data_IF_351396787492
#
_entry.id   IF_351396787492
#
_cell.length_a   1.000
_cell.length_b   1.000
_cell.length_c   1.000
_cell.angle_alpha   90.00
_cell.angle_beta   90.00
_cell.angle_gamma   90.00
#
_symmetry.space_group_name_H-M   'P 1'
#
loop_
_entity.id
_entity.type
_entity.pdbx_description
1 polymer ?
#
# COMPACT_ATOMS: atom_id res chain seq x y z
N UNK A 1 58.18 5.17 66.13
CA UNK A 1 58.16 4.17 65.09
C UNK A 1 56.80 4.05 65.26
N UNK A 2 55.89 4.17 63.90
CA UNK A 2 54.34 4.62 63.63
C UNK A 2 54.20 3.71 62.57
N UNK A 3 53.90 2.41 62.40
CA UNK A 3 53.21 1.70 61.57
C UNK A 3 52.00 2.07 61.02
N UNK A 4 51.52 2.15 59.64
CA UNK A 4 50.97 3.31 59.37
C UNK A 4 49.82 1.93 58.46
N UNK A 5 48.95 1.57 58.81
CA UNK A 5 47.69 0.40 58.45
C UNK A 5 47.27 1.44 57.30
N UNK A 6 47.35 0.75 55.83
CA UNK A 6 47.02 0.83 54.65
C UNK A 6 45.53 0.02 54.92
N UNK A 7 44.52 0.89 54.48
CA UNK A 7 43.42 -0.24 54.18
C UNK A 7 42.73 0.51 52.97
N UNK A 8 42.49 -0.61 52.20
CA UNK A 8 42.36 -0.83 50.88
C UNK A 8 40.81 -0.37 50.62
N UNK A 9 40.31 0.26 50.16
CA UNK A 9 39.39 0.75 49.77
C UNK A 9 38.68 -0.13 48.29
N UNK A 10 37.86 -1.52 48.59
CA UNK A 10 37.48 -2.13 47.60
C UNK A 10 35.75 -1.50 47.03
N UNK A 11 36.07 -0.50 46.03
CA UNK A 11 34.84 0.31 45.67
C UNK A 11 34.82 -1.21 44.58
N UNK A 12 33.51 -1.65 45.23
CA UNK A 12 32.54 -2.19 43.64
C UNK A 12 31.57 -1.53 43.22
N UNK A 13 32.21 -1.24 42.07
CA UNK A 13 31.20 -0.70 40.62
C UNK A 13 30.26 -2.10 40.51
N UNK A 14 28.89 -1.59 40.86
CA UNK A 14 27.92 -2.13 40.47
C UNK A 14 27.69 -1.70 38.79
N UNK A 15 28.58 -2.02 37.78
CA UNK A 15 27.61 -2.18 36.61
C UNK A 15 26.32 -2.16 36.28
N UNK A 16 25.51 -1.70 36.51
CA UNK A 16 23.92 -2.02 36.35
C UNK A 16 23.59 -1.71 34.46
N UNK A 17 23.87 -2.76 34.29
CA UNK A 17 23.81 -2.96 32.68
C UNK A 17 21.94 -2.47 32.60
N UNK A 18 21.57 -1.85 32.62
CA UNK A 18 20.05 -1.42 31.94
C UNK A 18 20.08 -1.51 30.74
N UNK A 19 19.48 -3.13 30.78
CA UNK A 19 19.03 -3.60 29.30
C UNK A 19 17.68 -2.05 28.59
N UNK A 20 18.38 -1.51 27.96
CA UNK A 20 17.41 -0.90 27.52
C UNK A 20 16.69 -1.75 26.18
N UNK A 21 15.56 -2.58 26.58
CA UNK A 21 14.89 -2.85 25.82
C UNK A 21 14.38 -1.87 24.70
N UNK A 22 14.94 -1.38 23.90
CA UNK A 22 14.11 -1.07 22.65
C UNK A 22 13.03 -1.71 21.98
N UNK A 23 11.99 -1.33 22.90
CA UNK A 23 10.58 -1.76 22.16
C UNK A 23 10.55 -0.73 21.19
N UNK A 24 11.04 -1.40 19.77
CA UNK A 24 10.48 -0.35 18.53
C UNK A 24 8.48 -0.13 18.69
N UNK A 25 7.87 0.50 19.34
CA UNK A 25 6.81 0.97 19.26
C UNK A 25 6.51 1.58 18.14
N UNK A 26 6.36 0.79 16.97
CA UNK A 26 5.86 0.51 15.65
C UNK A 26 4.93 1.56 15.77
N UNK A 27 5.09 3.00 15.77
CA UNK A 27 3.79 4.22 15.94
C UNK A 27 3.23 3.91 14.65
N UNK A 28 2.33 4.05 14.86
CA UNK A 28 0.75 3.73 13.78
C UNK A 28 0.91 5.21 13.17
N UNK A 29 1.54 6.35 13.34
CA UNK A 29 1.44 7.58 13.51
C UNK A 29 0.87 7.64 11.91
N UNK A 30 1.20 7.50 10.94
CA UNK A 30 0.57 7.94 9.80
C UNK A 30 -0.20 6.93 9.43
N UNK A 31 -1.54 6.94 9.58
CA UNK A 31 -2.87 5.48 8.87
C UNK A 31 -3.37 6.62 7.67
N UNK A 32 -3.28 6.04 6.42
CA UNK A 32 -4.02 6.54 5.52
C UNK A 32 -5.21 5.47 5.28
N UNK A 33 -6.30 5.90 4.92
CA UNK A 33 -7.54 5.41 4.29
C UNK A 33 -7.64 4.16 5.21
N UNK A 34 -7.38 3.79 6.56
CA UNK A 34 -7.54 2.69 7.13
C UNK A 34 -6.32 1.90 7.27
N UNK A 35 -5.24 2.05 6.45
CA UNK A 35 -4.23 1.62 5.87
C UNK A 35 -2.66 1.87 6.65
N UNK A 36 -2.09 1.20 6.98
CA UNK A 36 -0.28 1.88 6.98
C UNK A 36 0.40 2.37 5.84
N UNK A 37 0.92 3.69 5.76
CA UNK A 37 1.80 4.14 5.25
C UNK A 37 2.78 3.24 4.74
N UNK A 38 2.77 3.12 2.73
CA UNK A 38 3.66 1.99 2.57
C UNK A 38 5.20 2.83 2.41
N UNK A 39 5.98 2.68 2.92
CA UNK A 39 7.47 3.40 2.36
C UNK A 39 7.57 3.39 1.16
N UNK A 40 7.55 4.72 0.23
CA UNK A 40 7.73 4.36 -0.81
C UNK A 40 9.50 4.49 -0.67
N UNK A 41 10.31 4.04 -2.14
CA UNK A 41 11.87 4.37 -1.82
C UNK A 41 12.20 5.79 -2.22
N UNK A 42 13.13 5.96 -1.07
CA UNK A 42 13.25 7.60 -1.07
C UNK A 42 13.79 7.93 -2.62
N UNK A 43 13.08 8.94 -3.38
CA UNK A 43 13.55 9.41 -4.58
C UNK A 43 14.84 10.86 -3.68
N UNK A 44 15.09 10.52 -3.58
CA UNK A 44 16.74 11.55 -3.44
C UNK A 44 16.69 12.92 -4.27
N UNK A 45 15.72 13.26 -4.81
CA UNK A 45 15.22 14.86 -5.78
C UNK A 45 14.23 15.36 -4.86
N UNK A 46 14.34 16.03 -4.25
CA UNK A 46 13.37 17.47 -4.37
C UNK A 46 13.59 18.31 -5.32
N UNK A 47 12.45 17.63 -6.28
CA UNK A 47 12.13 18.55 -7.29
C UNK A 47 11.63 20.03 -6.66
N UNK A 48 11.96 21.12 -6.86
CA UNK A 48 11.59 22.10 -6.39
C UNK A 48 10.89 22.46 -7.80
N UNK A 49 9.27 22.63 -7.51
CA UNK A 49 8.81 23.35 -8.60
C UNK A 49 8.54 24.91 -8.48
N UNK A 50 9.72 25.44 -9.17
CA UNK A 50 9.98 26.83 -8.80
C UNK A 50 8.91 27.67 -9.29
N UNK A 51 7.61 27.10 -10.36
CA UNK A 51 7.35 27.90 -11.15
C UNK A 51 5.31 28.09 -11.09
N UNK A 52 5.00 28.96 -10.78
CA UNK A 52 3.56 29.39 -10.57
C UNK A 52 3.00 28.72 -11.97
N UNK A 53 3.90 28.58 -13.18
CA UNK A 53 3.03 27.76 -14.65
C UNK A 53 2.92 26.47 -14.87
N UNK A 54 3.59 25.68 -14.09
CA UNK A 54 3.63 24.76 -14.09
C UNK A 54 2.47 23.90 -12.96
N UNK A 55 1.91 24.60 -12.10
CA UNK A 55 0.83 24.68 -11.36
C UNK A 55 -1.08 24.23 -11.91
N UNK A 56 -0.81 25.19 -13.57
CA UNK A 56 -1.72 24.97 -14.80
C UNK A 56 -1.64 23.32 -15.19
N UNK A 57 -0.52 23.06 -15.30
CA UNK A 57 -0.33 21.86 -16.07
C UNK A 57 -0.94 20.39 -14.95
N UNK A 58 -0.87 20.92 -14.16
CA UNK A 58 -1.13 19.71 -12.75
C UNK A 58 -3.06 19.25 -12.65
N UNK A 59 -3.86 20.28 -13.54
CA UNK A 59 -4.89 20.00 -13.18
C UNK A 59 -5.52 18.93 -14.33
N UNK A 60 -4.90 18.14 -14.98
CA UNK A 60 -4.57 17.56 -15.57
C UNK A 60 -4.91 15.79 -14.87
N UNK A 61 -3.87 16.20 -13.82
CA UNK A 61 -3.90 14.56 -12.72
C UNK A 61 -5.50 14.96 -11.73
N UNK A 62 -5.80 15.57 -11.67
CA UNK A 62 -7.13 15.91 -10.26
C UNK A 62 -8.45 15.50 -11.64
N UNK A 63 -8.05 14.63 -12.44
CA UNK A 63 -10.04 14.08 -13.50
C UNK A 63 -10.01 12.61 -13.13
N UNK A 64 -11.01 12.31 -13.22
CA UNK A 64 -11.64 10.95 -12.60
C UNK A 64 -10.56 9.85 -14.09
N UNK A 65 -10.34 8.59 -13.34
CA UNK A 65 -9.57 7.94 -14.26
C UNK A 65 -10.86 7.24 -15.19
N UNK A 66 -10.47 6.68 -16.13
CA UNK A 66 -11.35 6.11 -17.27
C UNK A 66 -11.94 4.51 -17.17
N UNK A 67 -10.68 4.23 -15.70
CA UNK A 67 -11.25 2.94 -15.43
C UNK A 67 -12.68 2.55 -15.12
N UNK A 68 -12.73 1.57 -14.84
CA UNK A 68 -14.36 0.76 -14.16
C UNK A 68 -14.32 0.99 -12.98
N UNK A 69 -15.14 1.12 -12.51
CA UNK A 69 -15.41 1.18 -10.60
C UNK A 69 -15.93 -0.17 -10.15
N UNK A 70 -15.16 -0.39 -9.56
CA UNK A 70 -15.53 -1.87 -8.98
C UNK A 70 -16.10 -1.98 -7.67
N UNK A 71 -16.54 -1.21 -7.15
CA UNK A 71 -16.89 -0.97 -5.71
C UNK A 71 -18.44 -0.69 -5.88
N UNK A 72 -19.30 -0.83 -6.61
CA UNK A 72 -20.83 -0.63 -7.05
C UNK A 72 -21.79 -2.02 -6.65
N UNK A 73 -21.11 -2.48 -5.59
CA UNK A 73 -22.63 -3.44 -4.90
C UNK A 73 -23.13 -3.05 -3.65
N UNK A 74 -24.27 -2.94 -3.55
CA UNK A 74 -25.01 -2.22 -2.81
C UNK A 74 -26.36 -3.23 -1.91
N UNK A 75 -26.50 -3.91 -2.79
CA UNK A 75 -27.40 -5.34 -2.63
C UNK A 75 -27.49 -5.71 -1.09
N UNK A 76 -26.53 -6.07 -0.26
CA UNK A 76 -26.34 -6.57 0.60
C UNK A 76 -25.44 -5.76 2.22
N UNK A 77 -25.98 -4.41 1.81
CA UNK A 77 -25.46 -3.14 2.65
C UNK A 77 -26.78 -3.11 3.49
N UNK A 78 -27.17 -3.20 4.56
CA UNK A 78 -28.73 -2.38 5.51
C UNK A 78 -28.13 -1.12 5.71
N UNK A 79 -28.44 -0.16 5.32
CA UNK A 79 -28.48 1.43 5.88
C UNK A 79 -29.37 1.71 7.37
N UNK A 80 -29.88 0.53 7.91
CA UNK A 80 -30.13 0.09 9.10
C UNK A 80 -29.14 0.47 10.44
N UNK A 81 -27.97 -0.25 9.39
CA UNK A 81 -26.39 -0.61 10.38
C UNK A 81 -25.99 0.86 10.51
N UNK A 82 -26.26 1.99 9.85
CA UNK A 82 -25.31 3.07 9.93
C UNK A 82 -25.53 4.24 11.01
N UNK A 83 -24.46 4.92 11.37
CA UNK A 83 -23.92 5.14 12.97
C UNK A 83 -23.98 4.75 14.07
N UNK A 84 -24.78 3.30 14.31
CA UNK A 84 -24.15 2.07 15.64
C UNK A 84 -22.71 1.80 15.86
N UNK A 85 -22.73 1.64 16.63
CA UNK A 85 -21.27 1.13 17.27
C UNK A 85 -20.79 0.10 16.86
N UNK A 86 -19.67 -0.39 16.32
CA UNK A 86 -19.00 -1.01 15.70
C UNK A 86 -19.33 -2.57 16.48
N UNK A 87 -19.13 -2.44 17.98
CA UNK A 87 -19.91 -3.51 18.36
C UNK A 87 -21.42 -4.50 18.44
N UNK A 88 -22.09 -3.33 17.90
CA UNK A 88 -23.46 -3.56 17.87
C UNK A 88 -23.78 -3.90 16.29
N UNK A 89 -22.77 -3.94 15.39
CA UNK A 89 -22.81 -4.11 13.89
C UNK A 89 -22.95 -5.99 13.47
N UNK A 90 -23.61 -6.40 13.13
CA UNK A 90 -23.19 -8.45 12.74
C UNK A 90 -23.15 -8.17 11.25
N UNK A 91 -21.96 -8.06 10.61
CA UNK A 91 -21.78 -8.46 9.04
C UNK A 91 -22.74 -9.43 8.59
N UNK A 92 -23.79 -9.30 7.89
CA UNK A 92 -23.55 -10.55 6.60
C UNK A 92 -22.76 -11.44 6.11
N UNK A 93 -22.84 -12.71 6.59
CA UNK A 93 -21.30 -13.72 6.14
C UNK A 93 -21.33 -13.40 4.44
N UNK A 94 -22.14 -13.71 3.60
CA UNK A 94 -22.31 -13.48 2.75
C UNK A 94 -21.50 -12.19 1.95
N UNK A 95 -21.03 -11.03 2.81
CA UNK A 95 -20.02 -10.15 2.23
C UNK A 95 -18.70 -10.52 2.27
N UNK A 96 -18.28 -11.78 3.20
CA UNK A 96 -17.21 -12.05 3.73
C UNK A 96 -17.17 -13.35 2.80
N UNK A 97 -17.79 -14.07 2.00
CA UNK A 97 -17.54 -15.41 1.40
C UNK A 97 -15.96 -15.42 0.70
N UNK A 98 -15.57 -15.08 -0.05
CA UNK A 98 -14.42 -14.85 -0.42
C UNK A 98 -13.39 -13.66 -0.46
N UNK A 99 -12.32 -13.64 -0.64
CA UNK A 99 -11.37 -12.60 0.00
C UNK A 99 -11.94 -11.60 -1.62
N UNK A 100 -12.21 -11.16 -2.75
CA UNK A 100 -12.34 -10.75 -3.56
C UNK A 100 -13.88 -10.06 -3.35
N UNK A 101 -14.62 -10.72 -2.74
CA UNK A 101 -15.95 -10.00 -3.03
C UNK A 101 -15.73 -9.00 -1.07
N UNK A 102 -14.90 -9.53 -0.07
CA UNK A 102 -14.52 -8.96 1.44
C UNK A 102 -14.23 -7.38 0.86
N UNK A 103 -13.26 -7.60 -0.13
CA UNK A 103 -12.48 -6.24 -0.76
C UNK A 103 -13.82 -5.33 -1.24
N UNK A 104 -14.28 -5.87 -2.23
CA UNK A 104 -15.07 -5.55 -2.98
C UNK A 104 -15.98 -4.85 -2.11
N UNK A 105 -16.99 -5.17 -1.36
CA UNK A 105 -17.81 -4.63 0.04
C UNK A 105 -17.32 -3.58 0.81
N UNK A 106 -16.11 -4.31 1.33
CA UNK A 106 -15.24 -3.43 2.16
C UNK A 106 -15.76 -1.73 1.51
N UNK A 107 -15.06 -1.77 0.09
CA UNK A 107 -14.82 -0.55 -0.38
C UNK A 107 -15.93 0.39 -1.07
N UNK A 108 -17.00 -0.93 -0.92
CA UNK A 108 -18.99 -0.38 -1.28
C UNK A 108 -19.43 0.25 -0.34
N UNK A 109 -18.85 -0.07 0.85
CA UNK A 109 -19.35 0.30 2.09
C UNK A 109 -18.58 1.66 2.29
N UNK A 110 -17.65 2.21 1.65
CA UNK A 110 -17.04 3.28 2.18
C UNK A 110 -16.79 4.48 0.92
N UNK A 111 -17.66 3.80 -0.40
CA UNK A 111 -18.38 4.53 -1.33
C UNK A 111 -19.29 5.59 -0.86
N UNK A 112 -20.71 4.67 0.20
CA UNK A 112 -21.21 5.70 1.02
C UNK A 112 -20.35 6.57 1.89
N UNK A 113 -19.53 7.11 2.41
CA UNK A 113 -19.03 7.71 3.82
C UNK A 113 -18.53 8.29 2.72
N UNK A 114 -18.06 9.56 3.53
CA UNK A 114 -17.45 10.81 3.63
C UNK A 114 -17.15 11.29 4.96
N UNK A 115 -15.97 12.06 5.10
CA UNK A 115 -15.54 12.52 6.45
C UNK A 115 -14.54 14.57 6.12
N UNK A 116 -15.49 15.18 5.41
CA UNK A 116 -15.13 16.04 5.43
C UNK A 116 -14.64 17.25 6.78
N UNK A 117 -13.89 17.97 6.33
CA UNK A 117 -13.22 18.89 7.57
C UNK A 117 -14.23 19.57 8.17
N UNK A 118 -14.46 20.48 8.75
CA UNK A 118 -15.30 20.99 9.81
C UNK A 118 -15.39 22.72 8.49
N UNK A 119 -14.29 23.36 8.16
CA UNK A 119 -14.98 24.21 7.03
C UNK A 119 -14.23 23.81 5.68
N UNK A 120 -14.55 22.56 5.41
CA UNK A 120 -14.92 22.04 3.70
C UNK A 120 -15.86 22.05 3.12
N UNK A 121 -15.81 23.18 2.17
CA UNK A 121 -17.10 23.43 1.21
C UNK A 121 -17.18 22.39 0.28
N UNK A 122 -18.07 20.99 0.63
CA UNK A 122 -18.28 19.81 -0.25
C UNK A 122 -19.36 20.92 -1.71
N UNK A 123 -19.17 22.07 -1.85
CA UNK A 123 -20.18 21.69 -3.26
C UNK A 123 -22.01 21.47 -3.39
N UNK A 124 -22.02 20.73 -4.37
CA UNK A 124 -23.73 20.59 -4.34
C UNK A 124 -24.60 19.43 -3.02
N UNK A 125 -25.20 20.15 -1.80
CA UNK A 125 -25.80 19.26 -1.09
C UNK A 125 -25.04 19.13 -0.07
N UNK A 126 -26.33 18.61 0.79
CA UNK A 126 -26.05 18.40 1.83
C UNK A 126 -25.63 16.61 1.87
N UNK A 127 -23.94 16.51 3.09
CA UNK A 127 -23.20 15.36 2.48
C UNK A 127 -24.68 13.98 3.27
N UNK A 128 -25.45 14.44 3.85
CA UNK A 128 -26.37 13.73 5.37
C UNK A 128 -25.76 13.05 6.37
N UNK A 129 -25.95 12.11 6.90
CA UNK A 129 -25.39 11.39 7.79
C UNK A 129 -23.87 10.08 7.02
N UNK A 130 -22.89 11.12 6.57
CA UNK A 130 -21.74 10.62 5.92
C UNK A 130 -20.53 9.77 6.57
N UNK A 131 -20.84 10.09 7.80
CA UNK A 131 -20.00 9.24 8.61
C UNK A 131 -20.39 8.03 9.25
N UNK A 132 -21.92 8.04 9.00
CA UNK A 132 -22.52 6.49 9.72
C UNK A 132 -21.85 5.03 8.57
N UNK A 133 -21.59 5.05 7.62
CA UNK A 133 -20.85 4.04 6.88
C UNK A 133 -20.07 3.19 7.61
N UNK A 134 -18.78 3.99 8.13
CA UNK A 134 -17.58 4.11 9.25
C UNK A 134 -17.34 2.75 9.96
N UNK A 135 -18.63 2.87 10.49
CA UNK A 135 -18.59 1.82 11.90
C UNK A 135 -18.80 0.30 10.89
N UNK A 136 -19.57 0.17 10.22
CA UNK A 136 -19.97 -0.41 9.56
C UNK A 136 -18.66 -1.52 8.37
N UNK A 137 -17.91 -0.33 8.23
CA UNK A 137 -16.84 -0.78 7.39
C UNK A 137 -15.76 -1.60 8.35
N UNK A 138 -15.35 -0.76 9.68
CA UNK A 138 -14.30 -1.16 10.87
C UNK A 138 -14.54 -2.89 10.62
N UNK A 139 -15.99 -3.37 10.75
CA UNK A 139 -16.28 -4.69 10.92
C UNK A 139 -15.75 -5.71 9.90
N UNK A 140 -15.29 -5.65 8.82
CA UNK A 140 -14.82 -5.93 7.95
C UNK A 140 -13.13 -6.36 8.38
N UNK A 141 -12.49 -5.62 9.38
CA UNK A 141 -11.25 -6.16 9.82
C UNK A 141 -11.58 -6.92 10.80
N UNK A 142 -9.84 -7.60 10.68
CA UNK A 142 -10.02 -8.77 11.53
C UNK A 142 -9.40 -8.42 13.14
N UNK A 143 -9.52 -9.04 13.48
CA UNK A 143 -8.95 -9.08 15.29
C UNK A 143 -7.96 -8.68 15.45
N UNK A 144 -6.75 -9.39 14.59
CA UNK A 144 -5.32 -8.53 14.86
C UNK A 144 -4.86 -7.21 14.86
N UNK A 145 -5.90 -6.79 14.01
CA UNK A 145 -5.96 -5.45 13.49
C UNK A 145 -6.53 -4.38 14.32
N UNK A 146 -7.79 -4.73 14.83
CA UNK A 146 -8.66 -3.73 15.62
C UNK A 146 -7.81 -3.88 17.29
N UNK A 147 -6.90 -4.84 17.72
CA UNK A 147 -6.64 -4.69 18.63
C UNK A 147 -4.90 -3.58 18.51
N UNK A 148 -4.35 -3.57 17.11
CA UNK A 148 -3.51 -2.02 17.01
C UNK A 148 -4.36 -1.05 16.46
N UNK A 149 -5.33 -0.90 15.74
CA UNK A 149 -6.19 0.12 15.64
C UNK A 149 -7.20 0.34 15.75
N UNK A 150 -7.58 1.14 17.13
CA UNK A 150 -8.83 1.59 17.40
C UNK A 150 -9.69 2.18 16.35
N UNK A 151 -11.28 2.20 16.25
CA UNK A 151 -12.12 2.71 15.79
C UNK A 151 -11.79 4.24 15.65
N UNK A 152 -11.48 4.87 16.74
CA UNK A 152 -10.92 6.50 16.48
C UNK A 152 -10.34 7.00 15.48
N UNK A 153 -8.71 5.92 15.62
CA UNK A 153 -7.60 6.09 14.69
C UNK A 153 -7.91 5.62 13.42
N UNK A 154 -9.03 4.66 13.36
CA UNK A 154 -9.43 3.97 11.87
C UNK A 154 -10.26 5.23 11.17
N UNK A 155 -11.40 6.06 12.09
CA UNK A 155 -11.57 6.75 11.29
C UNK A 155 -11.31 7.98 10.99
N UNK A 156 -9.98 8.35 11.68
CA UNK A 156 -9.29 9.65 11.96
C UNK A 156 -8.30 9.44 10.30
N UNK A 157 -8.58 8.40 9.68
CA UNK A 157 -7.56 8.03 8.86
C UNK A 157 -8.31 8.95 7.70
N UNK A 158 -9.28 8.53 7.53
CA UNK A 158 -10.27 9.11 6.48
C UNK A 158 -10.83 10.69 6.31
N UNK A 159 -9.86 11.18 7.46
CA UNK A 159 -10.08 12.90 7.67
C UNK A 159 -9.77 13.36 6.40
N UNK A 160 -10.64 14.02 5.89
CA UNK A 160 -10.41 14.92 4.67
C UNK A 160 -11.19 13.99 2.85
N UNK A 161 -11.71 12.73 3.69
CA UNK A 161 -11.85 11.92 2.32
C UNK A 161 -13.41 11.93 2.01
N UNK A 162 -13.60 12.33 0.76
CA UNK A 162 -15.37 12.49 0.39
C UNK A 162 -15.83 11.59 -0.35
N UNK A 163 -15.35 11.05 -1.04
CA UNK A 163 -15.50 9.44 -2.20
C UNK A 163 -14.30 8.72 -2.33
N UNK A 164 -14.78 7.18 -2.51
CA UNK A 164 -13.35 6.47 -2.37
C UNK A 164 -14.02 5.36 -3.60
N UNK A 165 -13.19 5.04 -4.52
CA UNK A 165 -13.28 4.45 -6.00
C UNK A 165 -12.64 2.87 -5.77
N UNK A 166 -12.72 2.04 -6.10
CA UNK A 166 -11.80 0.67 -6.37
C UNK A 166 -11.43 0.70 -7.62
N UNK A 167 -10.58 1.04 -7.90
CA UNK A 167 -10.56 1.27 -9.76
C UNK A 167 -9.63 -0.10 -10.09
N UNK A 168 -8.37 -0.97 -9.44
CA UNK A 168 -7.99 -2.12 -9.62
C UNK A 168 -8.16 -2.94 -8.37
N UNK A 169 -7.82 -4.24 -9.06
CA UNK A 169 -8.27 -5.10 -7.77
C UNK A 169 -7.86 -6.53 -8.20
N UNK A 170 -6.21 -6.85 -8.14
CA UNK A 170 -5.69 -8.14 -8.34
C UNK A 170 -4.95 -9.26 -7.26
N UNK A 171 -5.70 -10.21 -7.20
CA UNK A 171 -4.85 -11.28 -6.11
C UNK A 171 -3.25 -11.26 -6.76
N UNK A 172 -2.29 -10.93 -5.98
CA UNK A 172 -0.98 -10.77 -6.56
C UNK A 172 -0.29 -12.17 -5.03
N UNK A 173 0.77 -12.50 -5.74
CA UNK A 173 1.73 -13.29 -4.39
C UNK A 173 1.88 -12.86 -3.57
N UNK A 174 2.26 -13.95 -2.44
CA UNK A 174 1.86 -13.31 -0.85
C UNK A 174 3.90 -13.12 -0.80
N UNK A 175 3.78 -12.11 0.32
CA UNK A 175 5.42 -11.85 0.29
C UNK A 175 6.28 -12.80 1.38
N UNK A 176 7.56 -12.62 0.87
CA UNK A 176 8.48 -14.15 1.21
C UNK A 176 8.04 -14.35 2.85
N UNK A 177 7.93 -13.72 3.73
CA UNK A 177 8.15 -13.41 4.86
C UNK A 177 6.77 -13.75 5.53
N UNK A 178 5.60 -13.87 4.44
CA UNK A 178 3.87 -13.94 4.62
C UNK A 178 3.77 -14.70 3.87
N UNK A 179 4.44 -16.37 3.31
CA UNK A 179 3.86 -17.10 2.21
C UNK A 179 2.04 -17.66 2.88
N UNK A 180 1.65 -17.60 3.98
CA UNK A 180 0.74 -17.89 4.22
C UNK A 180 -0.86 -17.06 3.89
N UNK A 181 -0.20 -16.12 3.54
CA UNK A 181 -1.02 -14.36 3.93
C UNK A 181 -1.89 -14.54 2.29
N UNK A 182 -3.14 -14.15 2.15
CA UNK A 182 -4.24 -13.47 1.42
C UNK A 182 -3.50 -12.51 0.40
N UNK A 183 -3.12 -12.10 -0.51
CA UNK A 183 -2.62 -10.88 -0.87
C UNK A 183 -3.40 -10.07 -2.11
N UNK A 184 -3.59 -9.12 -2.16
CA UNK A 184 -3.98 -7.84 -3.14
C UNK A 184 -3.62 -6.95 -3.54
N UNK A 185 -3.46 -6.40 -5.09
CA UNK A 185 -2.94 -5.09 -4.96
C UNK A 185 -4.29 -4.61 -4.96
N UNK A 186 -4.05 -3.15 -4.80
CA UNK A 186 -5.29 -2.49 -5.28
C UNK A 186 -4.85 -0.99 -5.69
N UNK A 187 -5.84 -0.25 -6.68
CA UNK A 187 -5.65 0.85 -6.63
C UNK A 187 -7.03 1.76 -6.65
N UNK A 188 -6.63 2.66 -5.83
CA UNK A 188 -8.25 3.85 -5.25
C UNK A 188 -8.07 5.30 -6.17
N UNK A 189 -8.89 5.25 -6.79
CA UNK A 189 -9.29 6.67 -6.84
C UNK A 189 -10.29 7.41 -6.11
N UNK A 190 -10.19 9.04 -5.36
CA UNK A 190 -10.33 9.23 -4.18
C UNK A 190 -10.70 10.88 -4.42
N UNK A 191 -11.50 11.21 -3.80
CA UNK A 191 -12.22 12.52 -3.76
C UNK A 191 -11.63 13.22 -2.14
N UNK A 192 -10.82 14.30 -2.62
CA UNK A 192 -10.55 14.56 -1.49
C UNK A 192 -10.95 15.99 -1.46
N UNK A 193 -11.07 16.55 0.11
CA UNK A 193 -12.01 17.99 0.28
C UNK A 193 -10.24 18.88 0.15
N UNK A 194 -10.70 20.06 -0.04
CA UNK A 194 -9.66 21.03 -0.29
C UNK A 194 -9.97 22.06 0.85
N UNK A 195 -8.94 23.24 0.90
CA UNK A 195 -9.34 24.18 1.37
C UNK A 195 -10.04 25.49 0.43
N UNK A 196 -10.65 25.07 -0.39
CA UNK A 196 -11.40 25.95 -1.53
C UNK A 196 -12.67 24.80 -1.79
N UNK A 197 -14.05 26.03 -2.49
CA UNK A 197 -14.98 24.95 -2.14
C UNK A 197 -14.75 23.89 -3.77
N UNK A 198 -14.39 22.79 -3.52
CA UNK A 198 -13.88 21.70 -4.46
C UNK A 198 -13.12 20.94 -4.19
N UNK A 199 -13.36 19.66 -4.30
CA UNK A 199 -12.85 18.22 -4.21
C UNK A 199 -11.58 18.39 -5.37
N UNK A 200 -10.47 17.38 -5.13
CA UNK A 200 -9.60 16.97 -5.79
C UNK A 200 -9.79 15.78 -6.02
N UNK A 201 -9.42 15.01 -7.41
CA UNK A 201 -9.75 13.70 -7.30
C UNK A 201 -7.57 13.68 -7.07
N UNK A 202 -7.77 12.19 -6.13
CA UNK A 202 -6.14 11.66 -5.72
C UNK A 202 -6.33 10.43 -5.71
N UNK A 203 -5.07 9.64 -5.96
CA UNK A 203 -4.73 8.11 -6.42
C UNK A 203 -4.10 7.93 -5.28
N UNK A 204 -4.14 6.42 -4.75
CA UNK A 204 -3.65 6.07 -4.10
C UNK A 204 -3.48 4.37 -4.68
N UNK A 205 -2.12 3.69 -4.13
CA UNK A 205 -1.98 2.44 -4.20
C UNK A 205 -1.94 1.79 -3.58
N UNK A 206 -1.67 0.09 -3.23
CA UNK A 206 -1.25 -0.34 -2.34
C UNK A 206 -2.05 -2.12 -2.13
N UNK A 207 -1.78 -2.39 -1.02
CA UNK A 207 -2.22 -4.03 -0.65
C UNK A 207 -3.14 -4.34 0.38
N UNK A 208 -3.70 -5.14 -0.17
CA UNK A 208 -4.96 -5.82 1.26
C UNK A 208 -4.26 -7.13 1.41
N UNK A 209 -4.29 -7.39 2.86
CA UNK A 209 -3.87 -8.80 3.01
C UNK A 209 -5.23 -9.24 3.95
N UNK A 210 -5.38 -10.79 3.44
CA UNK A 210 -7.15 -11.10 4.38
C UNK A 210 -6.58 -12.55 5.16
N UNK A 211 -7.38 -12.60 5.75
CA UNK A 211 -7.36 -13.89 6.62
C UNK A 211 -8.51 -14.57 6.77
N UNK A 212 -8.53 -15.78 6.58
CA UNK A 212 -10.20 -17.09 6.68
C UNK A 212 -10.11 -17.19 8.23
N UNK A 213 -11.25 -16.74 8.72
CA UNK A 213 -11.80 -16.77 10.36
C UNK A 213 -13.18 -17.53 10.22
N UNK A 214 -13.60 -19.08 10.54
CA UNK A 214 -14.97 -19.46 10.54
C UNK A 214 -15.71 -19.79 9.17
N UNK A 215 -14.83 -19.84 8.12
CA UNK A 215 -15.34 -19.53 6.81
C UNK A 215 -15.44 -18.39 6.02
N UNK A 216 -14.95 -17.15 6.86
CA UNK A 216 -15.53 -15.54 6.46
C UNK A 216 -14.40 -15.44 6.15
N UNK A 217 -13.81 -14.65 5.19
CA UNK A 217 -12.83 -13.40 4.85
C UNK A 217 -12.40 -12.17 5.52
N UNK A 218 -11.74 -11.94 6.31
CA UNK A 218 -11.61 -10.34 6.45
C UNK A 218 -10.26 -10.04 6.38
N UNK A 219 -10.08 -8.37 6.50
CA UNK A 219 -9.12 -7.81 5.92
C UNK A 219 -7.82 -7.90 7.43
N UNK A 220 -6.98 -8.25 7.37
CA UNK A 220 -5.84 -8.17 8.54
C UNK A 220 -5.16 -7.25 8.40
N UNK A 221 -4.37 -6.67 7.14
CA UNK A 221 -3.58 -5.93 7.04
C UNK A 221 -3.75 -5.03 5.65
N UNK A 222 -3.38 -3.64 6.10
CA UNK A 222 -3.70 -2.63 4.62
C UNK A 222 -2.58 -1.57 4.79
N UNK A 223 -1.78 -1.45 3.38
CA UNK A 223 -0.86 -0.77 2.99
C UNK A 223 -1.26 0.07 1.82
N UNK A 224 -0.61 1.54 2.14
CA UNK A 224 -1.22 2.30 1.11
C UNK A 224 0.02 3.57 0.71
N UNK A 225 -0.21 3.99 -0.80
CA UNK A 225 0.99 5.27 -0.99
C UNK A 225 0.57 6.22 -1.52
N UNK A 226 0.54 6.78 -1.63
CA UNK A 226 -0.54 8.02 -2.61
C UNK A 226 0.60 7.93 -4.12
N UNK A 227 -0.24 8.46 -4.96
CA UNK A 227 0.57 7.94 -6.71
C UNK A 227 1.03 9.41 -6.44
N UNK A 228 2.02 9.69 -7.41
CA UNK A 228 2.71 11.30 -7.66
C UNK A 228 1.67 11.52 -8.86
N UNK A 229 1.61 12.92 -8.54
CA UNK A 229 0.77 13.71 -9.46
C UNK A 229 1.60 13.83 -10.70
N UNK A 230 2.87 13.26 -10.79
CA UNK A 230 3.60 13.37 -11.24
C UNK A 230 3.53 12.64 -12.48
N UNK A 231 3.48 12.52 -13.89
CA UNK A 231 3.69 11.19 -14.81
C UNK A 231 5.01 10.51 -14.83
N UNK A 232 4.73 9.43 -15.28
CA UNK A 232 5.81 8.35 -15.14
C UNK A 232 7.43 8.85 -15.86
N UNK A 233 7.52 9.83 -17.64
CA UNK A 233 8.34 10.13 -17.33
C UNK A 233 9.33 11.38 -16.69
N UNK A 234 8.63 11.85 -15.20
CA UNK A 234 9.25 12.32 -14.26
C UNK A 234 9.51 11.43 -13.52
N UNK A 235 9.52 10.16 -12.89
CA UNK A 235 10.11 9.77 -12.17
C UNK A 235 11.14 8.69 -12.59
N UNK A 236 11.82 9.31 -13.55
CA UNK A 236 12.92 8.09 -13.78
C UNK A 236 13.20 6.55 -14.19
N UNK A 237 14.01 5.91 -14.65
CA UNK A 237 13.88 4.99 -14.75
C UNK A 237 13.46 3.72 -13.75
N UNK A 238 13.21 3.93 -12.09
CA UNK A 238 12.40 3.01 -11.82
C UNK A 238 11.76 3.00 -11.57
N UNK A 239 10.55 3.41 -12.30
CA UNK A 239 9.30 3.45 -12.48
C UNK A 239 8.35 3.04 -13.58
N UNK A 240 9.12 2.69 -14.80
CA UNK A 240 9.22 1.81 -15.44
C UNK A 240 9.98 0.63 -16.06
N UNK A 241 9.05 -0.29 -16.34
CA UNK A 241 9.02 -1.69 -15.85
C UNK A 241 10.09 -2.52 -17.43
N UNK A 242 10.84 -1.60 -18.50
CA UNK A 242 11.54 -1.95 -19.24
C UNK A 242 12.96 -1.58 -18.69
N UNK A 243 13.46 -0.38 -18.60
CA UNK A 243 14.21 0.43 -17.42
C UNK A 243 14.76 -0.09 -16.25
N UNK A 244 13.98 -0.70 -15.42
CA UNK A 244 14.24 -1.01 -14.18
C UNK A 244 14.91 -2.96 -14.67
N UNK A 245 14.11 -3.40 -14.98
CA UNK A 245 15.21 -5.00 -15.16
C UNK A 245 15.86 -4.48 -16.11
N UNK A 246 16.67 -3.87 -17.01
CA UNK A 246 17.65 -3.31 -17.72
C UNK A 246 18.46 -3.13 -16.76
N UNK A 247 18.38 -2.00 -15.58
CA UNK A 247 19.09 -1.66 -14.77
C UNK A 247 19.95 -2.37 -13.44
N UNK A 248 18.29 -2.68 -12.88
CA UNK A 248 18.04 -3.68 -11.93
C UNK A 248 18.89 -5.29 -11.74
N UNK A 249 18.26 -5.96 -12.80
CA UNK A 249 18.36 -7.34 -13.21
C UNK A 249 19.61 -7.73 -14.40
N UNK A 250 19.82 -6.58 -15.36
CA UNK A 250 20.62 -6.73 -16.11
C UNK A 250 22.27 -5.79 -15.70
N UNK A 251 22.10 -4.12 -15.41
CA UNK A 251 23.43 -4.12 -14.83
C UNK A 251 23.41 -4.58 -13.51
N UNK A 252 22.83 -4.38 -12.10
CA UNK A 252 23.23 -4.33 -11.20
C UNK A 252 23.43 -6.59 -10.83
N UNK A 253 23.01 -6.76 -11.46
CA UNK A 253 22.49 -8.75 -11.15
C UNK A 253 23.67 -9.44 -11.95
N UNK A 254 23.27 -8.70 -13.27
CA UNK A 254 24.51 -9.21 -14.65
C UNK A 254 23.14 -10.20 -15.14
N UNK A 255 22.22 -10.89 -15.07
CA UNK A 255 20.80 -11.70 -14.83
C UNK A 255 20.86 -11.53 -16.71
N UNK A 256 20.58 -10.26 -16.73
CA UNK A 256 20.24 -10.05 -18.26
C UNK A 256 21.20 -10.33 -19.66
N UNK A 257 20.66 -11.39 -20.05
CA UNK A 257 21.62 -11.92 -22.15
C UNK A 257 20.48 -11.02 -23.10
N UNK A 258 20.89 -10.10 -23.58
CA UNK A 258 19.92 -9.34 -24.26
C UNK A 258 19.37 -8.75 -24.27
N UNK A 259 17.67 -8.44 -24.97
CA UNK A 259 17.05 -7.20 -24.76
C UNK A 259 15.81 -7.99 -23.81
N UNK A 260 15.49 -6.63 -23.29
CA UNK A 260 14.13 -6.60 -22.50
C UNK A 260 12.67 -6.32 -22.80
N UNK A 261 12.28 -7.45 -23.60
CA UNK A 261 10.85 -7.19 -23.99
C UNK A 261 9.48 -7.08 -23.00
N UNK A 262 8.65 -5.54 -23.32
CA UNK A 262 7.48 -5.45 -22.74
C UNK A 262 6.32 -5.86 -23.51
N UNK A 263 5.55 -6.63 -22.38
CA UNK A 263 4.63 -7.08 -23.40
C UNK A 263 2.95 -6.60 -21.91
N UNK A 264 2.01 -6.08 -22.81
CA UNK A 264 0.70 -5.24 -21.84
C UNK A 264 -0.08 -5.74 -22.36
N UNK A 265 -1.03 -6.40 -21.24
CA UNK A 265 -2.30 -6.83 -20.79
C UNK A 265 -3.15 -5.86 -20.36
N UNK A 266 -3.97 -4.92 -20.75
CA UNK A 266 -3.85 -3.94 -20.27
C UNK A 266 -3.30 -2.64 -19.04
N UNK A 267 -3.12 -3.03 -18.05
CA UNK A 267 -2.44 -2.42 -16.97
C UNK A 267 -1.57 -3.10 -16.26
N UNK A 268 -1.52 -4.68 -16.77
CA UNK A 268 -0.58 -5.68 -16.59
C UNK A 268 0.62 -5.51 -17.53
N UNK A 269 1.87 -5.27 -16.97
CA UNK A 269 3.12 -5.65 -17.69
C UNK A 269 4.25 -6.93 -17.09
N UNK A 270 4.36 -7.25 -18.42
CA UNK A 270 5.57 -8.50 -18.40
C UNK A 270 6.70 -7.94 -19.13
N UNK A 271 7.91 -7.78 -18.58
CA UNK A 271 9.00 -7.52 -19.31
C UNK A 271 9.95 -8.93 -18.81
N UNK A 272 10.02 -9.37 -20.16
CA UNK A 272 10.72 -10.62 -20.88
C UNK A 272 11.97 -10.67 -20.87
N UNK A 273 12.76 -11.54 -20.13
CA UNK A 273 14.33 -11.16 -20.62
C UNK A 273 15.25 -13.03 -20.12
N UNK A 274 15.86 -13.20 -20.72
CA UNK A 274 17.31 -14.24 -20.60
C UNK A 274 18.05 -14.26 -19.66
N UNK A 275 18.74 -14.78 -19.31
CA UNK A 275 20.20 -15.30 -18.70
C UNK A 275 21.06 -16.14 -19.89
N UNK A 276 22.39 -15.89 -19.99
CA UNK A 276 23.75 -16.28 -20.39
C UNK A 276 23.19 -17.96 -20.62
N UNK A 277 22.66 -18.58 -19.76
CA UNK A 277 21.92 -20.28 -19.81
C UNK A 277 20.99 -20.44 -20.73
N UNK A 278 19.97 -19.17 -20.96
CA UNK A 278 19.05 -19.38 -22.02
C UNK A 278 17.66 -19.77 -21.18
N UNK A 279 18.04 -19.34 -19.58
CA UNK A 279 16.79 -19.56 -19.24
C UNK A 279 15.55 -18.69 -19.09
N UNK A 280 14.24 -18.63 -19.06
CA UNK A 280 13.67 -17.81 -19.50
C UNK A 280 13.37 -16.86 -17.96
N UNK A 281 12.43 -15.84 -17.64
CA UNK A 281 12.59 -15.17 -16.82
C UNK A 281 11.43 -14.19 -17.18
N UNK A 282 10.12 -13.16 -16.61
CA UNK A 282 9.70 -12.28 -16.53
C UNK A 282 9.62 -11.48 -15.31
N UNK A 283 9.40 -10.21 -15.13
CA UNK A 283 8.45 -9.46 -14.30
C UNK A 283 7.27 -8.61 -14.31
N UNK A 284 6.64 -9.06 -13.37
CA UNK A 284 5.25 -8.46 -13.54
C UNK A 284 5.19 -7.01 -12.90
N UNK A 285 4.74 -6.33 -13.10
CA UNK A 285 3.94 -5.09 -13.19
C UNK A 285 2.67 -4.96 -13.36
N UNK A 286 2.13 -4.04 -12.54
CA UNK A 286 0.60 -3.21 -12.44
C UNK A 286 1.25 -2.04 -12.96
N UNK A 287 1.11 -1.35 -14.01
CA UNK A 287 0.71 0.28 -14.13
C UNK A 287 -0.43 0.91 -13.51
N UNK A 288 0.25 1.89 -12.72
CA UNK A 288 -0.68 3.08 -12.21
C UNK A 288 -1.70 4.04 -13.10
N UNK A 289 -2.33 4.75 -12.64
CA UNK A 289 -3.11 5.46 -13.76
C UNK A 289 -2.56 6.62 -13.39
N UNK A 290 -1.27 6.95 -13.08
CA UNK A 290 -0.32 7.88 -13.86
C UNK A 290 0.83 7.68 -14.69
N UNK A 291 0.35 6.40 -14.92
CA UNK A 291 1.75 5.65 -15.89
C UNK A 291 2.49 4.85 -15.37
N UNK A 292 3.16 4.60 -13.94
CA UNK A 292 4.28 4.68 -13.36
C UNK A 292 3.97 2.81 -13.10
N UNK A 293 4.89 2.09 -13.33
CA UNK A 293 4.65 0.83 -13.44
C UNK A 293 5.34 0.54 -11.93
N UNK A 294 4.42 -0.83 -11.02
CA UNK A 294 4.32 -0.97 -9.53
C UNK A 294 5.36 -2.28 -9.76
N UNK A 295 6.39 -2.60 -9.58
CA UNK A 295 7.08 -4.22 -9.31
C UNK A 295 5.82 -4.83 -8.52
N UNK A 296 5.48 -6.58 -9.28
CA UNK A 296 4.82 -7.01 -8.30
C UNK A 296 5.60 -8.53 -8.04
N UNK A 297 5.60 -9.18 -8.83
CA UNK A 297 6.61 -10.49 -8.54
C UNK A 297 7.84 -10.87 -9.87
N UNK A 298 8.48 -12.12 -9.20
CA UNK A 298 9.58 -12.33 -10.35
C UNK A 298 8.82 -13.83 -11.03
N UNK A 299 8.87 -14.18 -12.16
CA UNK A 299 9.48 -15.29 -12.42
C UNK A 299 10.11 -16.45 -13.38
N UNK A 300 10.49 -17.51 -12.95
CA UNK A 300 11.15 -18.25 -13.69
C UNK A 300 10.54 -19.21 -14.52
N UNK A 301 10.90 -19.01 -16.05
CA UNK A 301 10.20 -20.43 -16.24
C UNK A 301 10.65 -22.06 -16.27
N UNK A 302 10.67 -23.03 -15.53
CA UNK A 302 11.05 -24.61 -15.21
C UNK A 302 11.17 -25.05 -16.35
N UNK A 303 11.61 -26.32 -16.29
CA UNK A 303 11.83 -27.14 -17.64
C UNK A 303 10.93 -27.72 -18.08
N UNK A 304 9.64 -27.63 -17.41
CA UNK A 304 7.88 -28.62 -18.36
C UNK A 304 7.72 -27.24 -18.79
N UNK A 305 8.32 -25.62 -18.83
CA UNK A 305 7.49 -24.83 -19.54
C UNK A 305 6.67 -24.10 -18.59
N UNK A 306 6.29 -24.08 -17.14
CA UNK A 306 5.70 -23.76 -16.55
C UNK A 306 6.74 -22.46 -15.62
N UNK A 307 5.57 -21.06 -15.49
CA UNK A 307 6.39 -20.22 -14.64
C UNK A 307 6.16 -20.33 -13.32
N UNK A 308 7.37 -20.17 -12.68
CA UNK A 308 7.16 -20.91 -11.16
C UNK A 308 7.52 -19.27 -10.30
N UNK A 309 7.21 -18.42 -9.50
CA UNK A 309 7.25 -17.76 -8.79
C UNK A 309 9.26 -17.58 -8.08
N UNK A 310 9.16 -16.65 -8.30
CA UNK A 310 10.84 -16.81 -7.40
C UNK A 310 10.69 -14.89 -7.01
N UNK A 311 12.10 -14.98 -6.02
CA UNK A 311 12.51 -14.26 -5.38
C UNK A 311 13.76 -13.30 -5.52
N UNK A 312 14.00 -12.63 -6.39
CA UNK A 312 15.69 -11.73 -6.95
C UNK A 312 15.24 -10.81 -6.00
N UNK A 313 16.25 -10.06 -5.21
CA UNK A 313 16.85 -9.13 -4.63
C UNK A 313 17.88 -8.37 -5.29
N UNK A 314 17.10 -7.32 -6.56
CA UNK A 314 19.00 -6.31 -6.90
C UNK A 314 19.44 -5.48 -6.10
N UNK A 315 19.22 -5.50 -5.30
CA UNK A 315 20.11 -4.48 -4.09
C UNK A 315 21.03 -5.65 -3.53
N UNK A 316 20.41 -6.48 -3.23
CA UNK A 316 21.77 -7.49 -2.69
C UNK A 316 22.85 -7.46 -3.91
N UNK A 317 22.58 -7.67 -4.90
CA UNK A 317 23.31 -7.78 -6.08
C UNK A 317 24.42 -6.33 -6.52
N UNK A 318 23.99 -5.55 -5.88
CA UNK A 318 24.26 -4.25 -6.06
C UNK A 318 25.45 -4.27 -4.93
N UNK A 319 25.04 -4.78 -3.71
CA UNK A 319 26.15 -4.43 -2.25
C UNK A 319 27.38 -5.45 -2.81
N UNK A 320 26.77 -6.93 -3.45
CA UNK A 320 28.25 -7.60 -3.84
C UNK A 320 29.10 -6.96 -4.81
N UNK A 321 28.28 -6.59 -5.75
CA UNK A 321 29.57 -5.65 -6.56
C UNK A 321 30.25 -4.48 -5.93
N UNK A 322 29.82 -3.90 -4.57
CA UNK A 322 30.96 -2.77 -4.03
C UNK A 322 31.26 -3.18 -3.12
N UNK A 323 31.45 -4.58 -3.11
CA UNK A 323 32.29 -4.94 -2.21
C UNK A 323 33.61 -5.96 -2.84
N UNK A 324 33.84 -6.06 -4.23
CA UNK A 324 34.52 -6.26 -5.24
C UNK A 324 35.48 -5.56 -5.52
#
# INVERSE_FOLDING_TARGET
MFKRRLTSFLTIILISSTLVINSQENKLDNLILGGRCLEEPKIEEDIKVDNEDDVYSLERFFRPSNMSILNTKRNLISIDDYGKNPSDIKLNKELLKTPKDTIINYFSVLREAANPMDNTQTGCGSLGDTKGPYPLAYNFLFKSYKEKVSYKEYFKSFENQLHINLIKLNEVPPDKNRPNDIKYFVELEVIEGTDKPKGVFAYYYGYIYLEKEDRVYKIKDMMYAPENYLCAPYHGWSWDAKYLVEIEYGGWCSLVDGEVTVKDDGYERKAYFKDKDKNEYYVLFYQLTNGVDIKIADYKKNKDGKWELIYINPEKCLENKNNL
#
